data_IF_970301985220
#
_entry.id   IF_970301985220
#
_cell.length_a   1.000
_cell.length_b   1.000
_cell.length_c   1.000
_cell.angle_alpha   90.00
_cell.angle_beta   90.00
_cell.angle_gamma   90.00
#
_symmetry.space_group_name_H-M   'P 1'
#
loop_
_entity.id
_entity.type
_entity.pdbx_description
1 polymer ?
#
# COMPACT_ATOMS: atom_id res chain seq x y z
N UNK A 1 -67.38 22.66 11.84
CA UNK A 1 -66.30 22.13 12.15
C UNK A 1 -65.21 21.63 11.58
N UNK A 2 -64.21 22.21 10.87
CA UNK A 2 -62.85 21.86 9.82
C UNK A 2 -61.93 20.90 10.09
N UNK A 3 -61.79 20.03 9.79
CA UNK A 3 -61.35 18.94 10.54
C UNK A 3 -59.68 19.24 9.14
N UNK A 4 -58.83 19.77 9.60
CA UNK A 4 -57.68 19.44 8.89
C UNK A 4 -56.58 18.42 9.11
N UNK A 5 -56.59 17.88 7.66
CA UNK A 5 -55.70 16.35 7.18
C UNK A 5 -54.13 17.40 7.37
N UNK A 6 -53.28 16.92 8.26
CA UNK A 6 -52.10 17.33 7.67
C UNK A 6 -51.33 16.20 7.45
N UNK A 7 -51.01 16.24 6.08
CA UNK A 7 -50.55 15.34 5.54
C UNK A 7 -48.70 15.52 6.02
N UNK A 8 -48.01 14.52 6.55
CA UNK A 8 -47.07 14.21 6.67
C UNK A 8 -46.42 13.57 5.80
N UNK A 9 -45.84 14.72 5.31
CA UNK A 9 -44.76 14.09 3.96
C UNK A 9 -43.74 13.82 4.45
N UNK A 10 -43.42 12.32 4.33
CA UNK A 10 -42.08 11.84 4.67
C UNK A 10 -41.22 11.60 3.63
N UNK A 11 -40.35 12.65 3.84
CA UNK A 11 -38.93 12.62 2.77
C UNK A 11 -38.43 11.50 2.99
N UNK A 12 -38.19 10.48 2.14
CA UNK A 12 -37.72 9.24 2.70
C UNK A 12 -36.09 10.23 1.71
N UNK A 13 -35.05 10.28 2.44
CA UNK A 13 -33.73 11.03 2.32
C UNK A 13 -33.12 9.60 2.10
N UNK A 14 -33.48 8.47 0.82
CA UNK A 14 -32.29 7.57 0.66
C UNK A 14 -31.11 8.15 -0.37
N UNK A 15 -30.68 7.95 1.06
CA UNK A 15 -28.88 8.09 0.96
C UNK A 15 -28.51 7.56 -0.04
N UNK A 16 -27.86 7.82 -0.84
CA UNK A 16 -27.33 6.93 -1.87
C UNK A 16 -25.83 6.40 -1.42
N UNK A 17 -26.02 5.12 -0.38
CA UNK A 17 -24.94 4.56 -0.11
C UNK A 17 -24.27 4.15 -1.69
N UNK A 18 -23.26 4.63 -1.43
CA UNK A 18 -22.60 4.26 -2.57
C UNK A 18 -21.73 2.98 -2.15
N UNK A 19 -22.24 1.87 -2.47
CA UNK A 19 -21.86 -0.01 -1.35
C UNK A 19 -20.48 0.15 -2.95
N UNK A 20 -18.92 0.52 -2.29
CA UNK A 20 -17.68 -0.17 -2.49
C UNK A 20 -17.85 -1.11 -3.45
N UNK A 21 -18.06 -1.28 -4.95
CA UNK A 21 -17.69 -2.30 -5.57
C UNK A 21 -16.94 -3.44 -5.34
N UNK A 22 -16.56 -4.66 -5.40
CA UNK A 22 -15.37 -5.53 -5.13
C UNK A 22 -14.70 -5.56 -6.53
N UNK A 23 -13.75 -5.99 -6.41
CA UNK A 23 -12.67 -6.30 -7.36
C UNK A 23 -13.56 -7.81 -7.68
N UNK A 24 -12.80 -8.23 -8.79
CA UNK A 24 -13.12 -9.89 -9.47
C UNK A 24 -12.16 -10.46 -8.35
N UNK A 25 -12.16 -11.38 -7.93
CA UNK A 25 -11.45 -12.44 -7.00
C UNK A 25 -10.03 -12.82 -8.14
N UNK A 26 -9.08 -12.58 -7.49
CA UNK A 26 -7.48 -13.34 -8.09
C UNK A 26 -6.94 -14.33 -7.52
N UNK A 27 -6.55 -15.02 -8.33
CA UNK A 27 -5.85 -16.41 -7.65
C UNK A 27 -4.57 -16.06 -7.51
N UNK A 28 -4.19 -16.41 -6.31
CA UNK A 28 -2.34 -16.20 -5.97
C UNK A 28 -2.42 -17.75 -5.42
N UNK A 29 -0.98 -17.74 -5.06
CA UNK A 29 -0.21 -19.13 -4.57
C UNK A 29 -0.64 -19.51 -3.37
N UNK A 30 -1.20 -17.79 -2.63
CA UNK A 30 -1.17 -18.55 -0.93
C UNK A 30 -3.20 -18.40 -0.99
N UNK A 31 -3.97 -18.37 -2.34
CA UNK A 31 -4.96 -18.22 -2.07
C UNK A 31 -5.59 -16.99 -2.60
N UNK A 32 -6.90 -17.32 -2.60
CA UNK A 32 -7.54 -16.05 -3.55
C UNK A 32 -7.83 -14.64 -2.92
N UNK A 33 -7.30 -13.29 -3.64
CA UNK A 33 -7.67 -11.94 -3.31
C UNK A 33 -8.74 -10.98 -3.89
N UNK A 34 -9.24 -10.35 -2.83
CA UNK A 34 -10.77 -9.79 -3.64
C UNK A 34 -10.23 -8.25 -2.90
N UNK A 35 -10.25 -7.17 -3.62
CA UNK A 35 -10.04 -5.85 -3.61
C UNK A 35 -11.23 -4.99 -3.39
N UNK A 36 -11.23 -3.83 -3.77
CA UNK A 36 -12.29 -2.58 -4.15
C UNK A 36 -11.82 -2.48 -5.41
N UNK A 37 -13.09 -1.93 -6.38
CA UNK A 37 -12.92 -1.08 -7.40
C UNK A 37 -12.96 0.60 -7.53
N UNK A 38 -12.21 1.62 -7.40
CA UNK A 38 -12.10 2.60 -7.42
C UNK A 38 -12.05 3.50 -8.51
N UNK A 39 -13.15 4.72 -9.09
CA UNK A 39 -12.67 5.48 -10.26
C UNK A 39 -11.88 7.01 -9.33
N UNK A 40 -10.70 7.23 -9.43
CA UNK A 40 -10.03 8.23 -9.40
C UNK A 40 -10.68 9.05 -9.69
N UNK A 41 -10.64 10.24 -8.90
CA UNK A 41 -11.22 11.83 -8.81
C UNK A 41 -11.00 12.62 -9.79
N UNK A 42 -10.53 12.23 -10.90
CA UNK A 42 -10.10 13.06 -12.01
C UNK A 42 -10.83 13.00 -13.38
N UNK A 43 -10.68 14.03 -14.06
CA UNK A 43 -11.75 13.65 -15.70
C UNK A 43 -11.10 12.75 -16.31
N UNK A 44 -12.12 11.97 -16.89
CA UNK A 44 -12.05 10.61 -17.76
C UNK A 44 -10.87 9.71 -17.27
N UNK A 45 -11.09 9.29 -15.72
CA UNK A 45 -10.48 8.57 -15.54
C UNK A 45 -10.93 7.26 -15.18
N UNK A 46 -10.36 5.81 -15.70
CA UNK A 46 -10.41 5.08 -15.72
C UNK A 46 -11.01 4.24 -14.14
N UNK A 47 -11.77 3.30 -14.27
CA UNK A 47 -11.76 2.75 -13.38
C UNK A 47 -10.35 1.70 -13.14
N UNK A 48 -10.22 1.67 -12.07
CA UNK A 48 -9.19 0.87 -11.01
C UNK A 48 -9.45 -0.23 -9.89
N UNK A 49 -8.93 -1.61 -10.30
CA UNK A 49 -8.89 -2.76 -9.03
C UNK A 49 -7.90 -2.15 -8.11
N UNK A 50 -7.91 -1.99 -6.75
CA UNK A 50 -7.50 -1.50 -5.95
C UNK A 50 -6.91 -3.37 -5.09
N UNK A 51 -6.41 -3.99 -4.63
CA UNK A 51 -5.65 -4.30 -3.65
C UNK A 51 -4.79 -3.92 -2.78
N UNK A 52 -5.11 -3.66 -1.16
CA UNK A 52 -4.40 -3.31 -0.26
C UNK A 52 -4.23 -3.75 0.80
N UNK A 53 -2.91 -3.87 1.33
CA UNK A 53 -2.25 -4.41 2.26
C UNK A 53 -2.47 -6.22 2.16
N UNK A 54 -1.64 -6.60 1.01
CA UNK A 54 -1.62 -7.85 0.30
C UNK A 54 0.17 -8.71 1.06
N UNK A 55 -0.15 -9.62 1.96
CA UNK A 55 0.82 -9.93 2.49
C UNK A 55 1.69 -10.74 1.47
N UNK A 56 3.35 -10.23 1.14
CA UNK A 56 4.05 -10.72 0.96
C UNK A 56 5.32 -11.70 1.52
N UNK A 57 5.48 -11.26 2.52
CA UNK A 57 6.08 -11.91 3.35
C UNK A 57 5.23 -12.71 4.56
N UNK A 58 5.84 -13.85 5.52
CA UNK A 58 5.63 -14.02 6.91
C UNK A 58 5.69 -13.26 7.42
N UNK A 59 5.35 -12.68 8.42
CA UNK A 59 4.71 -11.69 9.87
C UNK A 59 6.80 -12.19 10.66
N UNK A 60 7.16 -10.71 10.38
CA UNK A 60 8.72 -10.98 11.10
C UNK A 60 8.68 -10.61 12.71
N UNK A 61 8.09 -11.50 13.34
CA UNK A 61 7.52 -10.77 14.78
C UNK A 61 8.12 -12.53 15.58
N UNK A 62 8.67 -12.01 16.72
CA UNK A 62 9.15 -13.67 18.07
C UNK A 62 10.29 -13.86 17.41
N UNK A 63 10.51 -15.20 16.80
CA UNK A 63 11.66 -16.29 16.73
C UNK A 63 12.15 -15.28 15.29
N UNK A 64 10.97 -14.96 13.82
CA UNK A 64 11.41 -14.16 13.03
C UNK A 64 11.82 -12.76 12.55
N UNK A 65 11.87 -12.37 13.73
CA UNK A 65 12.49 -10.98 14.00
C UNK A 65 13.90 -11.13 14.23
N UNK A 66 14.72 -10.19 13.02
CA UNK A 66 15.83 -10.35 12.36
C UNK A 66 16.43 -11.69 11.70
N UNK A 67 15.69 -11.76 11.59
CA UNK A 67 15.61 -13.02 10.32
C UNK A 67 15.31 -12.84 8.17
N UNK A 68 15.78 -13.67 7.84
CA UNK A 68 15.20 -13.25 6.30
C UNK A 68 13.76 -13.27 5.91
N UNK A 69 13.24 -12.86 5.15
CA UNK A 69 11.72 -13.05 5.15
C UNK A 69 11.17 -14.23 4.39
N UNK A 70 10.45 -14.82 5.35
CA UNK A 70 9.69 -15.88 4.89
C UNK A 70 8.77 -15.98 3.66
N UNK A 71 8.21 -16.93 3.41
CA UNK A 71 6.88 -17.27 2.52
C UNK A 71 5.64 -17.09 3.47
N UNK A 72 4.37 -16.11 2.91
CA UNK A 72 3.48 -15.78 3.74
C UNK A 72 2.48 -17.08 3.81
N UNK A 73 1.83 -17.34 4.59
CA UNK A 73 1.22 -18.54 5.07
C UNK A 73 -0.16 -18.66 3.72
N UNK A 74 -0.73 -19.58 3.20
CA UNK A 74 -1.64 -19.71 2.43
C UNK A 74 -2.85 -19.59 3.25
N UNK A 75 -4.19 -19.02 2.64
CA UNK A 75 -5.07 -19.03 3.07
C UNK A 75 -6.54 -19.84 2.11
N UNK A 76 -7.50 -20.36 2.80
CA UNK A 76 -8.32 -21.22 2.16
C UNK A 76 -9.24 -20.29 1.54
N UNK A 77 -10.05 -19.31 2.18
CA UNK A 77 -11.06 -19.07 1.58
C UNK A 77 -10.45 -17.18 1.01
N UNK A 78 -11.54 -16.53 0.15
CA UNK A 78 -11.13 -15.27 -0.31
C UNK A 78 -10.91 -14.12 0.72
N UNK A 79 -9.22 -14.06 0.58
CA UNK A 79 -9.45 -12.80 1.26
C UNK A 79 -9.83 -11.31 1.01
N UNK A 80 -10.42 -10.69 1.83
CA UNK A 80 -10.63 -9.35 1.40
C UNK A 80 -9.36 -8.57 1.76
N UNK A 81 -8.84 -7.38 1.15
CA UNK A 81 -7.77 -6.65 1.06
C UNK A 81 -8.00 -5.74 0.33
N UNK A 82 -9.22 -5.08 0.99
CA UNK A 82 -9.71 -3.23 0.80
C UNK A 82 -8.93 -2.07 1.64
N UNK A 83 -8.36 -2.72 2.49
CA UNK A 83 -7.55 -1.84 3.82
C UNK A 83 -6.41 -1.71 3.47
N UNK A 84 -5.20 -0.67 4.05
CA UNK A 84 -3.90 -0.73 4.04
C UNK A 84 -3.52 -1.51 4.95
N UNK A 85 -2.41 -2.34 4.98
CA UNK A 85 -2.35 -3.29 6.47
C UNK A 85 -1.20 -2.00 7.31
N UNK A 86 -0.68 -2.28 8.32
CA UNK A 86 0.01 -1.69 9.22
C UNK A 86 1.34 -1.68 8.28
N UNK A 87 1.61 0.07 9.31
CA UNK A 87 3.12 0.20 8.36
C UNK A 87 4.58 -0.36 9.29
N UNK A 88 5.67 -0.44 8.86
CA UNK A 88 6.82 -0.96 9.92
C UNK A 88 7.06 0.05 10.98
N UNK A 89 7.14 -0.44 12.15
CA UNK A 89 7.91 0.17 13.22
C UNK A 89 9.05 1.61 12.70
N UNK A 90 8.68 2.36 13.00
CA UNK A 90 9.27 3.89 12.71
C UNK A 90 8.99 5.18 13.79
N UNK A 91 10.69 5.74 13.62
CA UNK A 91 10.23 7.36 14.22
C UNK A 91 10.21 7.91 13.37
N UNK A 92 9.08 8.64 13.18
CA UNK A 92 8.73 9.90 12.66
C UNK A 92 9.10 11.05 13.01
N UNK A 93 9.56 12.40 12.19
CA UNK A 93 10.33 13.34 12.05
C UNK A 93 8.92 14.33 13.60
N UNK A 94 9.28 14.83 14.35
CA UNK A 94 8.43 16.00 15.31
C UNK A 94 8.64 17.21 14.39
N UNK A 95 7.11 17.46 13.87
CA UNK A 95 6.62 18.28 13.28
C UNK A 95 5.80 19.39 14.34
N UNK A 96 5.75 18.99 15.42
CA UNK A 96 5.21 20.00 16.88
C UNK A 96 5.06 21.47 16.80
N UNK A 97 6.83 21.32 16.98
CA UNK A 97 7.80 22.77 16.92
C UNK A 97 7.94 23.38 15.44
N UNK A 98 6.74 23.75 14.95
CA UNK A 98 6.97 24.42 13.34
C UNK A 98 7.85 25.22 12.94
N UNK A 99 8.38 26.27 14.02
CA UNK A 99 9.42 27.16 13.94
C UNK A 99 10.82 26.61 14.32
N UNK A 100 10.88 25.61 14.67
CA UNK A 100 11.97 24.49 14.95
C UNK A 100 12.25 24.15 13.31
N UNK A 101 11.20 23.06 13.11
CA UNK A 101 11.24 22.46 11.85
C UNK A 101 11.69 23.18 10.46
N UNK A 102 11.03 24.31 10.63
CA UNK A 102 11.52 25.80 9.59
C UNK A 102 12.73 26.09 9.34
N UNK A 103 13.68 25.86 10.19
CA UNK A 103 14.96 25.78 10.37
C UNK A 103 15.90 24.89 9.59
N UNK A 104 15.17 24.00 9.24
CA UNK A 104 15.88 23.05 8.78
C UNK A 104 15.68 22.36 7.32
N UNK A 105 14.16 22.81 7.22
CA UNK A 105 13.02 22.38 5.60
C UNK A 105 11.87 23.81 5.59
N UNK A 106 12.45 23.39 4.19
CA UNK A 106 10.99 24.54 3.51
C UNK A 106 9.69 24.33 4.37
N UNK A 107 8.54 25.07 3.72
CA UNK A 107 7.01 25.38 4.53
C UNK A 107 6.77 23.84 3.42
N UNK A 108 6.76 24.01 2.35
CA UNK A 108 6.60 22.79 1.34
C UNK A 108 6.71 21.31 1.87
N UNK A 109 8.00 21.14 1.83
CA UNK A 109 8.61 20.20 2.69
C UNK A 109 7.38 19.43 3.73
N UNK A 110 7.40 20.64 4.77
CA UNK A 110 6.63 20.62 6.28
C UNK A 110 5.34 20.13 5.89
N UNK A 111 4.49 20.61 4.82
CA UNK A 111 3.33 20.36 4.34
C UNK A 111 3.17 19.00 3.70
N UNK A 112 4.25 18.50 3.28
CA UNK A 112 4.18 17.37 2.47
C UNK A 112 4.24 16.36 3.46
N UNK A 113 5.13 16.58 4.60
CA UNK A 113 5.34 15.47 5.34
C UNK A 113 4.38 15.38 6.36
N UNK A 114 3.23 16.45 6.72
CA UNK A 114 1.90 16.53 7.46
C UNK A 114 1.08 15.51 6.89
N UNK A 115 1.20 15.80 5.45
CA UNK A 115 0.33 14.43 4.71
C UNK A 115 0.54 13.07 4.94
N UNK A 116 1.69 13.09 4.78
CA UNK A 116 2.32 11.66 4.85
C UNK A 116 2.37 11.20 6.09
N UNK A 117 1.95 11.91 7.42
CA UNK A 117 1.97 11.65 9.09
C UNK A 117 0.67 10.71 9.18
N UNK A 118 -0.57 11.54 8.34
CA UNK A 118 -1.65 10.74 8.26
C UNK A 118 -1.59 9.20 8.02
N UNK A 119 -0.75 8.62 7.74
CA UNK A 119 -0.87 7.08 7.10
C UNK A 119 0.12 6.47 8.47
N UNK A 120 1.16 7.29 8.44
CA UNK A 120 2.50 6.60 9.50
C UNK A 120 2.00 6.65 10.71
N UNK A 121 1.36 7.68 11.45
CA UNK A 121 1.11 7.70 12.96
C UNK A 121 -0.01 6.34 12.59
N UNK A 122 -0.76 5.96 12.34
CA UNK A 122 -1.39 4.70 12.16
C UNK A 122 -0.88 3.55 12.54
N UNK A 123 -1.64 2.41 12.81
CA UNK A 123 -1.41 1.23 12.83
C UNK A 123 0.05 1.28 12.74
N UNK A 124 1.05 1.02 13.54
CA UNK A 124 2.54 0.70 13.14
C UNK A 124 2.71 -0.73 13.94
N UNK A 125 3.41 -1.87 12.96
CA UNK A 125 3.53 -3.26 13.52
C UNK A 125 4.86 -3.75 12.88
N UNK A 126 5.31 -4.72 13.78
CA UNK A 126 6.28 -5.31 13.03
C UNK A 126 6.09 -6.23 12.04
N UNK A 127 4.55 -6.67 11.71
CA UNK A 127 3.36 -7.59 11.06
C UNK A 127 3.25 -6.33 10.25
N UNK A 128 4.50 -6.41 9.19
CA UNK A 128 3.80 -4.76 8.34
C UNK A 128 4.19 -5.40 6.64
N UNK A 129 5.02 -6.67 6.23
CA UNK A 129 5.25 -6.79 5.06
C UNK A 129 4.05 -6.94 4.50
N UNK A 130 3.80 -6.05 3.61
CA UNK A 130 2.55 -5.70 2.88
C UNK A 130 2.56 -4.89 1.60
N UNK A 131 1.95 -5.43 0.49
CA UNK A 131 2.17 -4.40 -0.51
C UNK A 131 0.74 -3.68 -0.84
N UNK A 132 0.70 -3.20 -1.79
CA UNK A 132 -0.51 -2.42 -2.08
C UNK A 132 -0.36 -2.70 -3.66
N UNK A 133 -1.35 -2.85 -4.76
CA UNK A 133 -1.26 -3.32 -6.29
C UNK A 133 -2.84 -2.47 -6.80
N UNK A 134 -2.22 -1.77 -7.86
CA UNK A 134 -3.31 -0.92 -8.89
C UNK A 134 -3.07 -1.44 -9.70
N UNK A 135 -4.85 -1.70 -10.42
CA UNK A 135 -4.87 -2.66 -12.04
C UNK A 135 -5.80 -2.05 -12.69
N UNK A 136 -6.06 -1.29 -13.98
CA UNK A 136 -6.84 -0.80 -14.64
C UNK A 136 -8.13 -2.19 -14.27
N UNK A 137 -9.19 -1.57 -13.93
CA UNK A 137 -10.40 -2.79 -14.22
C UNK A 137 -10.43 -3.49 -15.90
N UNK A 138 -9.81 -2.60 -16.84
CA UNK A 138 -10.07 -2.75 -18.42
C UNK A 138 -9.25 -3.96 -18.83
N UNK A 139 -7.68 -4.12 -17.75
CA UNK A 139 -6.87 -5.22 -18.44
C UNK A 139 -7.59 -6.42 -18.36
N UNK A 140 -7.52 -6.86 -19.30
CA UNK A 140 -7.91 -8.41 -19.78
C UNK A 140 -6.85 -9.49 -19.26
N UNK A 141 -7.31 -10.45 -18.96
CA UNK A 141 -6.89 -11.98 -18.18
C UNK A 141 -5.78 -12.12 -19.24
N UNK A 142 -5.73 -11.71 -20.62
CA UNK A 142 -4.57 -11.64 -21.56
C UNK A 142 -3.56 -10.79 -22.00
N UNK A 143 -3.73 -9.56 -21.44
CA UNK A 143 -3.11 -8.47 -21.05
C UNK A 143 -2.06 -7.99 -20.55
N UNK A 144 -1.07 -8.27 -21.15
CA UNK A 144 0.22 -8.13 -19.91
C UNK A 144 0.64 -6.53 -20.30
N UNK A 145 0.43 -5.65 -18.85
CA UNK A 145 0.78 -4.37 -18.50
C UNK A 145 2.08 -4.66 -17.96
N UNK A 146 2.13 -3.52 -18.29
CA UNK A 146 3.90 -2.92 -17.26
C UNK A 146 3.64 -2.90 -16.10
N UNK A 147 4.61 -3.13 -14.90
CA UNK A 147 4.58 -3.17 -13.42
C UNK A 147 5.50 -1.96 -13.27
N UNK A 148 4.51 -0.92 -12.65
CA UNK A 148 5.60 0.20 -12.02
C UNK A 148 5.61 -0.32 -10.36
N UNK A 149 7.15 -0.23 -9.63
CA UNK A 149 6.95 -1.15 -8.57
C UNK A 149 7.66 0.60 -7.87
N UNK A 150 6.72 1.15 -6.61
CA UNK A 150 7.25 2.14 -5.82
C UNK A 150 7.96 1.55 -4.74
N UNK A 151 9.28 1.88 -4.38
CA UNK A 151 10.17 1.84 -3.22
C UNK A 151 9.97 2.94 -2.27
N UNK A 152 9.60 3.19 -1.14
CA UNK A 152 9.72 4.63 -1.14
C UNK A 152 11.19 4.51 -0.43
N UNK A 153 11.63 6.04 0.06
CA UNK A 153 12.70 6.70 0.34
C UNK A 153 12.57 6.67 2.18
N UNK A 154 13.18 7.68 2.58
CA UNK A 154 13.27 8.39 3.61
C UNK A 154 14.50 7.60 4.65
N UNK A 155 15.54 7.53 3.90
CA UNK A 155 16.98 7.07 4.55
C UNK A 155 16.88 5.29 5.35
N UNK A 156 15.69 4.44 4.75
CA UNK A 156 15.57 3.28 5.16
C UNK A 156 15.42 3.64 7.25
N UNK A 157 15.03 4.98 7.59
CA UNK A 157 14.62 4.88 8.27
C UNK A 157 13.13 5.15 9.27
N UNK A 158 12.23 5.59 7.68
CA UNK A 158 11.14 5.59 8.49
C UNK A 158 10.38 5.67 6.80
N UNK A 159 8.72 6.04 6.79
CA UNK A 159 7.52 5.55 5.31
C UNK A 159 7.30 4.51 5.42
N UNK A 160 6.58 4.86 4.52
CA UNK A 160 6.04 3.16 4.00
C UNK A 160 5.31 3.24 2.37
N UNK A 161 4.77 2.37 1.76
CA UNK A 161 4.05 2.28 0.99
C UNK A 161 2.65 2.84 0.77
N UNK A 162 1.83 3.38 2.07
CA UNK A 162 0.70 3.58 2.10
C UNK A 162 -0.07 4.84 1.52
N UNK A 163 1.24 6.01 1.78
CA UNK A 163 0.43 7.05 1.39
C UNK A 163 0.93 7.63 -0.08
N UNK A 164 1.00 6.38 -1.13
CA UNK A 164 1.29 6.62 -2.72
C UNK A 164 0.27 5.81 -3.36
N UNK A 165 -0.51 6.62 -3.28
CA UNK A 165 -1.87 5.89 -4.30
C UNK A 165 -1.53 6.11 -6.07
N UNK A 166 -1.25 4.79 -6.48
CA UNK A 166 -1.33 4.06 -7.35
C UNK A 166 -2.30 4.62 -8.98
N UNK A 167 -3.64 4.44 -8.09
CA UNK A 167 -5.01 4.65 -9.24
C UNK A 167 -4.83 5.13 -10.09
N UNK A 168 -4.47 6.62 -10.05
CA UNK A 168 -4.45 7.49 -10.92
C UNK A 168 -3.57 6.93 -12.43
N UNK A 169 -2.34 7.03 -11.80
CA UNK A 169 -0.88 6.57 -12.70
C UNK A 169 -1.70 4.81 -13.38
N UNK A 170 -1.92 3.99 -12.51
CA UNK A 170 -2.64 3.30 -13.30
C UNK A 170 -3.97 3.49 -14.00
N UNK A 171 -4.97 4.04 -14.03
CA UNK A 171 -5.81 4.20 -14.43
C UNK A 171 -5.58 5.03 -16.21
N UNK A 172 -4.46 6.11 -16.48
CA UNK A 172 -3.94 6.64 -17.09
C UNK A 172 -2.62 6.03 -18.01
N UNK A 173 -2.11 5.53 -17.53
CA UNK A 173 -0.83 5.16 -18.18
C UNK A 173 -0.64 3.82 -18.63
N UNK A 174 -2.25 2.53 -18.06
CA UNK A 174 -2.85 1.00 -18.66
C UNK A 174 -1.54 0.76 -18.11
N UNK A 175 -0.79 0.73 -16.86
CA UNK A 175 0.26 0.40 -15.79
C UNK A 175 -0.32 -0.70 -14.68
N UNK A 176 0.64 -1.38 -14.08
CA UNK A 176 0.30 -1.90 -13.16
C UNK A 176 1.11 -0.99 -11.96
N UNK A 177 0.32 -0.08 -10.82
CA UNK A 177 1.65 0.41 -10.23
C UNK A 177 1.34 -0.34 -8.91
N UNK A 178 2.40 -0.87 -7.80
CA UNK A 178 2.58 -1.82 -7.22
C UNK A 178 3.55 -0.82 -5.96
N UNK A 179 3.28 -0.39 -4.29
CA UNK A 179 4.13 0.43 -3.31
C UNK A 179 3.61 -0.73 -2.41
N UNK A 180 4.92 -0.93 -1.42
CA UNK A 180 5.10 -1.84 -0.56
C UNK A 180 5.68 -1.24 0.77
N UNK A 181 5.60 -2.11 1.69
CA UNK A 181 6.23 -1.77 3.18
C UNK A 181 7.25 -2.72 3.18
N UNK A 182 8.68 -2.27 3.64
CA UNK A 182 10.41 -3.23 3.93
C UNK A 182 10.49 -2.72 5.33
N UNK A 183 10.83 -3.50 5.94
CA UNK A 183 11.56 -3.25 7.68
C UNK A 183 12.57 -1.83 7.59
N UNK A 184 12.33 -1.38 8.42
CA UNK A 184 13.15 0.23 8.80
C UNK A 184 14.28 0.23 9.96
N UNK A 185 15.01 0.71 9.77
CA UNK A 185 15.59 1.42 10.83
C UNK A 185 16.80 0.28 11.65
N UNK A 186 16.27 -0.31 12.80
CA UNK A 186 17.23 -0.83 13.10
C UNK A 186 16.49 -2.94 13.27
N UNK A 187 15.34 -2.88 13.11
CA UNK A 187 14.44 -4.31 12.54
C UNK A 187 15.02 -4.37 11.41
N UNK A 188 15.26 -3.69 10.61
CA UNK A 188 15.48 -3.70 9.05
C UNK A 188 16.99 -3.95 8.63
N UNK A 189 17.81 -3.40 9.33
CA UNK A 189 19.25 -3.44 9.50
C UNK A 189 20.17 -3.43 10.54
N UNK A 190 19.90 -3.80 11.48
CA UNK A 190 20.62 -4.52 12.19
C UNK A 190 21.77 -4.87 12.36
N UNK A 191 22.83 -5.23 12.13
CA UNK A 191 23.73 -6.22 11.66
C UNK A 191 24.76 -6.57 12.97
N UNK A 192 24.48 -8.00 13.50
CA UNK A 192 25.46 -8.36 14.98
C UNK A 192 26.88 -8.63 14.28
N UNK A 193 27.83 -8.82 15.46
CA UNK A 193 28.74 -9.66 15.08
C UNK A 193 28.72 -11.33 14.80
N UNK A 194 27.48 -11.79 15.33
CA UNK A 194 26.90 -13.28 15.32
C UNK A 194 27.49 -13.84 14.24
N UNK A 195 27.67 -14.38 13.83
CA UNK A 195 28.18 -15.21 12.40
C UNK A 195 27.01 -15.89 11.81
N UNK A 196 25.87 -15.70 12.40
CA UNK A 196 24.57 -16.29 11.77
C UNK A 196 23.43 -15.29 11.36
N UNK A 197 23.66 -13.89 11.98
CA UNK A 197 23.13 -12.59 11.58
C UNK A 197 23.63 -12.10 9.79
N UNK A 198 22.93 -12.31 8.84
CA UNK A 198 23.17 -11.31 7.96
C UNK A 198 23.62 -9.96 7.62
N UNK A 199 21.82 -9.46 8.54
CA UNK A 199 21.82 -8.21 8.36
C UNK A 199 20.87 -7.77 7.40
N UNK A 200 20.77 -6.11 6.94
CA UNK A 200 20.19 -5.57 5.55
C UNK A 200 18.79 -6.53 6.09
N UNK A 201 18.06 -6.91 6.59
CA UNK A 201 16.80 -7.62 7.03
C UNK A 201 16.01 -6.91 5.19
N UNK A 202 15.72 -5.41 5.81
CA UNK A 202 14.78 -4.45 4.91
C UNK A 202 15.18 -4.93 3.55
N UNK A 203 16.43 -5.37 2.49
CA UNK A 203 16.63 -5.24 1.43
C UNK A 203 16.39 -6.90 0.75
N UNK A 204 16.32 -7.61 2.23
CA UNK A 204 15.97 -8.88 1.81
C UNK A 204 14.36 -9.15 1.45
N UNK A 205 13.59 -7.91 2.54
CA UNK A 205 12.05 -7.56 2.34
C UNK A 205 11.39 -6.94 1.21
N UNK A 206 12.59 -6.06 0.45
CA UNK A 206 11.99 -5.54 -0.78
C UNK A 206 12.12 -6.59 -2.27
N UNK A 207 13.86 -7.51 -1.84
CA UNK A 207 13.92 -8.75 -2.55
C UNK A 207 12.68 -9.79 -3.01
N UNK A 208 12.23 -10.50 -1.80
CA UNK A 208 11.15 -10.81 -1.42
C UNK A 208 9.82 -10.53 -2.06
N UNK A 209 9.35 -8.81 -1.99
CA UNK A 209 8.21 -8.50 -2.74
C UNK A 209 8.78 -8.53 -4.16
N UNK A 210 9.69 -8.27 -4.69
CA UNK A 210 9.81 -8.09 -5.87
C UNK A 210 10.00 -9.67 -6.82
N UNK A 211 10.40 -10.73 -6.10
CA UNK A 211 9.81 -11.90 -6.31
C UNK A 211 8.59 -12.58 -6.07
N UNK A 212 7.93 -11.73 -4.82
CA UNK A 212 6.42 -12.08 -5.17
C UNK A 212 5.84 -11.72 -6.35
N UNK A 213 6.34 -10.41 -7.07
CA UNK A 213 5.72 -9.44 -7.99
C UNK A 213 5.65 -10.84 -9.37
N UNK A 214 6.95 -10.86 -9.22
CA UNK A 214 7.11 -11.91 -10.84
C UNK A 214 6.92 -13.04 -10.91
N UNK A 215 6.95 -13.75 -9.79
CA UNK A 215 6.24 -14.94 -9.81
C UNK A 215 4.75 -14.81 -9.80
N UNK A 216 4.18 -13.57 -9.42
CA UNK A 216 2.64 -13.87 -9.23
C UNK A 216 1.76 -13.62 -10.83
N UNK A 217 1.11 -13.60 -11.48
CA UNK A 217 0.30 -13.88 -12.58
C UNK A 217 -1.26 -13.01 -11.91
N UNK A 218 -0.82 -11.76 -10.89
CA UNK A 218 -2.04 -11.48 -11.16
C UNK A 218 -2.60 -10.53 -11.74
N UNK A 219 -2.11 -9.95 -12.69
CA UNK A 219 -2.44 -10.27 -13.91
C UNK A 219 -1.62 -10.29 -14.61
N UNK A 220 -1.59 -10.39 -16.04
CA UNK A 220 -0.70 -10.99 -16.71
C UNK A 220 0.72 -9.79 -17.20
N UNK A 221 1.27 -9.95 -16.05
CA UNK A 221 2.56 -8.83 -15.91
C UNK A 221 3.58 -9.38 -17.05
N UNK A 222 3.78 -8.31 -17.46
CA UNK A 222 4.79 -8.18 -18.38
C UNK A 222 6.20 -8.09 -17.75
N UNK A 223 7.32 -8.77 -18.92
CA UNK A 223 8.43 -9.64 -18.56
C UNK A 223 9.40 -8.52 -18.01
N UNK A 224 8.82 -6.99 -18.03
CA UNK A 224 9.60 -5.76 -17.64
C UNK A 224 9.33 -5.39 -15.76
N UNK A 225 10.26 -5.16 -15.27
CA UNK A 225 9.87 -4.83 -13.91
C UNK A 225 10.60 -3.45 -14.08
N UNK A 226 10.09 -2.20 -14.24
CA UNK A 226 10.90 -0.91 -14.06
C UNK A 226 10.80 -0.63 -12.55
N UNK A 227 12.24 -0.44 -11.60
CA UNK A 227 12.15 -0.12 -10.93
C UNK A 227 12.40 1.65 -10.43
N UNK A 228 11.76 2.77 -10.09
CA UNK A 228 11.67 3.53 -9.65
C UNK A 228 12.45 4.26 -8.24
N UNK A 229 13.41 4.32 -8.12
CA UNK A 229 13.88 4.62 -6.90
C UNK A 229 13.90 6.27 -6.91
N UNK A 230 13.43 6.93 -7.04
CA UNK A 230 13.78 8.58 -6.76
C UNK A 230 14.33 8.63 -5.61
N UNK A 231 15.59 9.24 -5.76
CA UNK A 231 16.32 10.25 -4.62
C UNK A 231 15.74 11.90 -4.58
N UNK A 232 14.79 11.29 -3.62
CA UNK A 232 14.73 13.17 -3.38
C UNK A 232 15.65 13.98 -3.58
N UNK A 233 15.75 15.00 -4.80
CA UNK A 233 17.10 16.12 -4.51
C UNK A 233 16.85 16.80 -3.37
N UNK A 234 17.57 17.06 -2.91
CA UNK A 234 17.52 17.91 -1.38
C UNK A 234 17.01 19.38 -1.77
#
# INVERSE_FOLDING_TARGET
MMCRLVLCSVLCVLGLVHSARHSRPVVTRQGRLQGLVLVPAYNNAQPVESFLGVPYAAPPVGRLRFMPPGSPRSWEHTKNVSEFGPVCPQIIPDLSKEKEALRYMTVGRMEYLKKLFNYLNQNQSEDCLYLNVYTPESAQTNQRLPVIVFIHGESYEWNSGNPYDGSVLASYGQVVVITLNYRLGLLGFLKTEAKTQMGNYGLLDILAALHWIQVRRLVNISKYVECFSHPLAY
#
